data_IF_456536640883
#
_entry.id   IF_456536640883
#
_cell.length_a   1.000
_cell.length_b   1.000
_cell.length_c   1.000
_cell.angle_alpha   90.00
_cell.angle_beta   90.00
_cell.angle_gamma   90.00
#
_symmetry.space_group_name_H-M   'P 1'
#
loop_
_entity.id
_entity.type
_entity.pdbx_description
1 polymer ?
#
# COMPACT_ATOMS: atom_id res chain seq x y z
N UNK A 1 -9.69 13.36 22.46
CA UNK A 1 -9.41 12.11 22.06
C UNK A 1 -8.34 11.83 21.20
N UNK A 2 -7.20 11.21 21.46
CA UNK A 2 -5.90 11.09 20.34
C UNK A 2 -6.93 9.64 19.36
N UNK A 3 -6.80 10.13 18.32
CA UNK A 3 -7.36 8.60 17.92
C UNK A 3 -5.91 7.25 17.54
N UNK A 4 -5.58 7.13 18.19
CA UNK A 4 -5.05 5.79 17.87
C UNK A 4 -4.52 5.45 16.56
N UNK A 5 -4.29 6.38 15.18
CA UNK A 5 -4.07 5.73 14.16
C UNK A 5 -3.06 4.55 14.35
N UNK A 6 -3.37 3.03 14.82
CA UNK A 6 -2.69 1.80 14.53
C UNK A 6 -2.69 1.68 12.95
N UNK A 7 -1.68 2.10 12.83
CA UNK A 7 -1.11 1.85 11.06
C UNK A 7 -0.37 0.93 11.17
N UNK A 8 -1.32 -0.29 10.66
CA UNK A 8 -0.95 -1.63 10.76
C UNK A 8 -0.26 -1.87 9.47
N UNK A 9 0.89 -2.09 9.48
CA UNK A 9 1.88 -1.59 8.44
C UNK A 9 1.94 -3.43 8.06
N UNK A 10 2.36 -3.11 7.02
CA UNK A 10 2.66 -4.96 6.59
C UNK A 10 3.90 -5.27 7.17
N UNK A 11 4.92 -4.81 7.70
CA UNK A 11 5.60 -5.47 8.24
C UNK A 11 5.33 -5.91 9.98
N UNK A 12 4.38 -5.08 10.27
CA UNK A 12 3.81 -5.72 12.06
C UNK A 12 2.97 -6.78 11.83
N UNK A 13 2.24 -6.56 10.87
CA UNK A 13 1.10 -7.94 10.15
C UNK A 13 2.08 -9.14 9.99
N UNK A 14 3.19 -9.13 9.39
CA UNK A 14 4.18 -9.95 8.72
C UNK A 14 4.39 -10.56 10.01
N UNK A 15 5.12 -9.97 11.02
CA UNK A 15 5.71 -10.20 12.30
C UNK A 15 4.84 -11.16 13.27
N UNK A 16 3.76 -10.51 13.60
CA UNK A 16 2.57 -11.56 14.41
C UNK A 16 2.03 -12.54 13.63
N UNK A 17 2.09 -13.04 12.01
CA UNK A 17 2.10 -14.19 11.51
C UNK A 17 3.07 -14.92 11.56
N UNK A 18 4.46 -14.44 11.21
CA UNK A 18 5.49 -15.60 11.50
C UNK A 18 5.73 -15.83 13.18
N UNK A 19 5.36 -14.95 13.85
CA UNK A 19 5.31 -15.33 15.34
C UNK A 19 4.25 -16.32 15.04
N UNK A 20 2.99 -16.44 14.56
CA UNK A 20 1.95 -17.41 14.71
C UNK A 20 2.77 -18.96 14.11
N UNK A 21 3.26 -18.82 12.83
CA UNK A 21 3.98 -20.01 12.05
C UNK A 21 5.11 -20.66 13.04
N UNK A 22 5.87 -19.76 14.29
CA UNK A 22 6.49 -20.69 14.97
C UNK A 22 5.86 -20.90 16.35
N UNK A 23 4.52 -20.50 16.53
CA UNK A 23 3.80 -21.16 17.66
C UNK A 23 3.21 -22.64 17.35
N UNK A 24 3.18 -23.13 15.94
CA UNK A 24 2.97 -24.04 15.76
C UNK A 24 1.38 -24.07 14.90
N UNK A 25 1.09 -23.10 14.95
CA UNK A 25 -0.59 -22.80 13.99
C UNK A 25 0.36 -22.50 12.31
N UNK A 26 0.81 -23.31 11.94
CA UNK A 26 1.44 -23.15 10.84
C UNK A 26 0.98 -23.03 9.24
N UNK A 27 -0.50 -23.62 9.37
CA UNK A 27 -1.23 -23.92 8.35
C UNK A 27 -2.00 -22.70 8.30
N UNK A 28 -2.69 -21.95 8.96
CA UNK A 28 -3.53 -20.41 9.19
C UNK A 28 -2.33 -19.58 8.65
N UNK A 29 -0.92 -19.66 9.31
CA UNK A 29 -0.16 -18.60 8.88
C UNK A 29 0.32 -18.29 7.89
N UNK A 30 0.57 -20.00 7.46
CA UNK A 30 0.93 -19.76 5.69
C UNK A 30 0.28 -19.33 4.93
N UNK A 31 -1.54 -19.38 4.96
CA UNK A 31 -2.42 -19.04 4.22
C UNK A 31 -2.66 -17.10 4.55
N UNK A 32 -2.53 -17.05 5.76
CA UNK A 32 -2.47 -15.42 5.24
C UNK A 32 -1.06 -14.45 4.79
N UNK A 33 0.02 -15.42 5.51
CA UNK A 33 0.83 -15.40 4.22
C UNK A 33 1.07 -15.05 2.71
N UNK A 34 0.28 -15.85 2.35
CA UNK A 34 -0.38 -15.98 0.98
C UNK A 34 -1.08 -15.04 0.40
N UNK A 35 -2.17 -14.88 1.39
CA UNK A 35 -3.10 -13.66 0.58
C UNK A 35 -2.07 -12.35 1.02
N UNK A 36 -1.83 -11.99 1.85
CA UNK A 36 -0.73 -11.09 2.57
C UNK A 36 0.40 -10.55 0.74
N UNK A 37 1.24 -11.60 0.43
CA UNK A 37 1.55 -11.78 -0.55
C UNK A 37 0.88 -11.44 -2.16
N UNK A 38 -0.41 -12.17 -1.97
CA UNK A 38 -0.99 -11.80 -3.59
C UNK A 38 -1.77 -10.35 -3.68
N UNK A 39 -2.07 -10.24 -2.27
CA UNK A 39 -2.44 -8.23 -2.47
C UNK A 39 -1.73 -7.61 -2.31
N UNK A 40 -0.05 -8.32 -2.08
CA UNK A 40 0.96 -7.20 -2.41
C UNK A 40 1.46 -6.95 -4.03
N UNK A 41 1.03 -8.05 -4.39
CA UNK A 41 0.93 -7.97 -6.03
C UNK A 41 -0.10 -7.42 -6.43
N UNK A 42 -1.74 -7.84 -6.18
CA UNK A 42 -2.83 -7.01 -6.22
C UNK A 42 -2.12 -5.30 -6.17
N UNK A 43 -1.82 -5.33 -5.20
CA UNK A 43 -1.64 -3.63 -4.78
C UNK A 43 -0.68 -2.85 -5.92
N UNK A 44 0.30 -3.61 -6.60
CA UNK A 44 1.41 -3.02 -7.46
C UNK A 44 0.51 -3.12 -8.83
N UNK A 45 -0.03 -3.85 -9.00
CA UNK A 45 -0.82 -3.86 -10.57
C UNK A 45 -2.01 -2.95 -10.52
N UNK A 46 -2.70 -2.67 -9.21
CA UNK A 46 -3.64 -2.01 -9.07
C UNK A 46 -3.20 -0.37 -9.34
N UNK A 47 -1.97 0.22 -8.75
CA UNK A 47 -1.06 0.88 -8.28
C UNK A 47 -1.11 1.33 -9.95
N UNK A 48 -0.68 0.57 -10.67
CA UNK A 48 -0.06 1.00 -12.15
C UNK A 48 -1.46 1.53 -12.97
N UNK A 49 -2.42 0.59 -12.67
CA UNK A 49 -4.00 1.06 -13.09
C UNK A 49 -4.57 1.98 -12.90
N UNK A 50 -4.14 2.55 -11.40
CA UNK A 50 -4.53 3.53 -11.24
C UNK A 50 -3.94 4.69 -11.66
N UNK A 51 -2.83 4.77 -11.86
CA UNK A 51 -1.66 5.31 -12.27
C UNK A 51 -1.88 5.86 -13.85
N UNK A 52 -2.44 5.05 -14.42
CA UNK A 52 -3.09 5.47 -15.94
C UNK A 52 -4.43 5.83 -16.31
N UNK A 53 -5.40 5.52 -15.40
CA UNK A 53 -6.45 6.23 -15.29
C UNK A 53 -6.35 7.65 -14.42
N UNK A 54 -5.33 8.17 -13.56
CA UNK A 54 -4.99 9.50 -13.69
C UNK A 54 -4.36 10.54 -14.53
N UNK A 55 -4.10 9.76 -15.19
CA UNK A 55 -3.14 10.28 -16.06
C UNK A 55 -4.08 10.13 -17.94
N UNK A 56 -5.01 10.11 -18.02
CA UNK A 56 -5.48 9.48 -19.09
C UNK A 56 -5.56 10.78 -19.78
N UNK A 57 -5.16 11.26 -21.31
CA UNK A 57 -5.61 12.05 -21.82
C UNK A 57 -6.00 11.67 -23.22
N UNK A 58 -6.58 12.50 -23.69
CA UNK A 58 -7.28 12.13 -25.30
C UNK A 58 -6.28 12.50 -26.24
N UNK A 59 -6.85 12.06 -27.54
CA UNK A 59 -5.45 12.10 -28.84
C UNK A 59 -5.28 14.05 -28.71
N UNK A 60 -5.81 14.73 -28.56
CA UNK A 60 -5.12 15.93 -28.66
C UNK A 60 -4.58 16.35 -27.42
N UNK A 61 -3.80 15.70 -26.55
CA UNK A 61 -3.51 15.90 -25.34
C UNK A 61 -3.98 16.38 -24.40
N UNK A 62 -5.21 16.51 -24.44
CA UNK A 62 -6.04 17.38 -23.49
C UNK A 62 -6.74 16.36 -22.50
N UNK A 63 -6.54 16.59 -21.13
CA UNK A 63 -7.49 15.89 -20.37
C UNK A 63 -8.57 15.79 -20.16
N UNK A 64 -9.08 14.52 -20.11
CA UNK A 64 -10.45 13.54 -20.94
C UNK A 64 -11.33 14.48 -20.02
N UNK A 65 -12.59 15.12 -20.24
CA UNK A 65 -13.26 16.05 -18.91
C UNK A 65 -14.33 15.04 -18.97
N UNK A 66 -14.77 13.90 -19.59
CA UNK A 66 -16.09 13.31 -18.93
C UNK A 66 -15.95 12.62 -18.14
N UNK A 67 -16.79 12.38 -16.84
CA UNK A 67 -16.38 11.63 -15.70
C UNK A 67 -15.44 11.44 -15.36
N UNK A 68 -14.09 12.06 -15.89
CA UNK A 68 -12.41 11.90 -15.55
C UNK A 68 -11.86 12.38 -14.41
N UNK A 69 -12.70 13.55 -13.90
CA UNK A 69 -11.89 14.08 -13.03
C UNK A 69 -12.54 13.17 -11.52
N UNK A 70 -13.83 12.84 -11.63
CA UNK A 70 -14.21 11.48 -10.63
C UNK A 70 -13.72 10.21 -10.49
N UNK A 71 -13.07 10.01 -11.62
CA UNK A 71 -12.22 8.79 -11.64
C UNK A 71 -10.21 8.99 -11.37
N UNK A 72 -10.28 10.10 -11.22
CA UNK A 72 -8.88 10.42 -11.22
C UNK A 72 -9.23 10.59 -9.61
N UNK A 73 -10.09 11.33 -8.97
CA UNK A 73 -10.13 11.80 -7.63
C UNK A 73 -10.49 10.56 -6.94
N UNK A 74 -11.17 9.23 -7.64
CA UNK A 74 -10.92 7.86 -6.90
C UNK A 74 -9.59 7.13 -7.16
N UNK A 75 -9.03 7.61 -8.24
CA UNK A 75 -7.57 6.70 -8.59
C UNK A 75 -6.23 7.53 -7.24
N UNK A 76 -6.52 8.54 -7.18
CA UNK A 76 -5.76 9.61 -6.51
C UNK A 76 -6.26 8.93 -4.80
N UNK A 77 -6.93 8.98 -4.63
CA UNK A 77 -7.36 8.34 -3.12
C UNK A 77 -7.03 7.09 -2.91
N UNK A 78 -7.35 6.53 -4.32
CA UNK A 78 -6.48 4.98 -3.99
C UNK A 78 -4.98 5.15 -4.06
N UNK A 79 -4.11 5.57 -4.91
CA UNK A 79 -2.79 5.63 -4.95
C UNK A 79 -2.18 6.39 -3.51
N UNK A 80 -3.00 6.68 -2.58
CA UNK A 80 -2.97 7.37 -1.86
C UNK A 80 -2.97 6.21 -0.43
N UNK A 81 -3.67 5.33 -0.19
CA UNK A 81 -3.80 3.90 0.32
C UNK A 81 -2.55 3.31 0.19
N UNK A 82 -1.97 3.27 -1.11
CA UNK A 82 -1.08 2.18 -1.98
C UNK A 82 -0.19 2.57 -1.67
N UNK A 83 0.19 4.10 -2.10
CA UNK A 83 1.72 4.74 -1.62
C UNK A 83 2.62 4.56 -0.89
N UNK A 84 3.61 4.63 -0.74
CA UNK A 84 5.13 4.25 0.66
C UNK A 84 4.29 5.61 1.49
N UNK A 85 3.99 4.96 2.82
CA UNK A 85 3.87 6.05 4.00
C UNK A 85 5.61 5.90 3.57
N UNK A 86 5.31 7.71 3.63
CA UNK A 86 7.04 8.57 3.91
C UNK A 86 7.27 7.81 4.75
N UNK A 87 9.08 7.39 4.45
CA UNK A 87 10.04 6.45 4.92
C UNK A 87 10.11 7.78 6.36
N UNK A 88 9.95 6.63 7.45
CA UNK A 88 10.38 7.49 8.55
C UNK A 88 11.95 7.94 8.16
N UNK A 89 12.26 9.70 8.76
CA UNK A 89 13.49 9.64 8.52
C UNK A 89 14.77 8.86 9.15
N UNK A 90 15.34 8.00 8.33
CA UNK A 90 16.24 7.51 8.63
C UNK A 90 17.21 7.85 9.75
N UNK A 91 17.35 6.21 11.17
CA UNK A 91 17.96 6.92 12.37
C UNK A 91 19.08 7.43 12.00
N UNK A 92 19.21 8.53 12.68
CA UNK A 92 20.58 9.74 13.03
C UNK A 92 21.81 8.39 13.64
N UNK A 93 23.13 8.58 12.41
CA UNK A 93 23.69 7.94 12.89
C UNK A 93 24.26 8.73 14.57
N UNK A 94 24.59 7.42 15.30
CA UNK A 94 25.06 7.84 16.70
C UNK A 94 25.98 7.66 16.42
N UNK A 95 26.97 9.06 16.33
CA UNK A 95 28.41 9.11 16.28
C UNK A 95 28.83 8.85 17.72
N UNK A 96 29.80 7.49 17.54
CA UNK A 96 30.28 7.43 18.82
C UNK A 96 31.46 8.19 18.85
N UNK A 97 31.30 8.72 20.44
CA UNK A 97 32.42 9.48 20.95
C UNK A 97 33.18 8.36 21.91
#
# INVERSE_FOLDING_TARGET
MESISLKMTWAGTLNAFLALYERGDRNYAREQLINMARLADFGADAKEAFERIANMTDRDGNTIEMHCEELRAIARSALALLGPSKQDPAPKKIDAA
#
